data_IF_450367272441
#
_entry.id   IF_450367272441
#
_cell.length_a   1.000
_cell.length_b   1.000
_cell.length_c   1.000
_cell.angle_alpha   90.00
_cell.angle_beta   90.00
_cell.angle_gamma   90.00
#
_symmetry.space_group_name_H-M   'P 1'
#
loop_
_entity.id
_entity.type
_entity.pdbx_description
1 polymer ?
#
# COMPACT_ATOMS: atom_id res chain seq x y z
N UNK A 1 -17.20 -16.51 19.29
CA UNK A 1 -18.13 -16.02 19.83
C UNK A 1 -19.62 -16.30 19.71
N UNK A 2 -20.52 -16.01 20.66
CA UNK A 2 -21.83 -16.47 20.49
C UNK A 2 -22.34 -15.27 20.14
N UNK A 3 -24.08 -15.72 20.01
CA UNK A 3 -25.29 -14.73 19.75
C UNK A 3 -25.30 -13.97 20.98
N UNK A 4 -25.70 -14.87 22.05
CA UNK A 4 -25.85 -14.44 23.87
C UNK A 4 -24.88 -14.05 24.30
N UNK A 5 -23.54 -13.75 23.97
CA UNK A 5 -22.77 -13.07 23.94
C UNK A 5 -22.54 -11.29 23.56
N UNK A 6 -22.72 -11.64 22.42
CA UNK A 6 -22.56 -10.34 21.46
C UNK A 6 -23.70 -9.49 21.66
N UNK A 7 -24.79 -9.93 22.28
CA UNK A 7 -25.50 -9.21 22.67
C UNK A 7 -25.77 -8.32 24.05
N UNK A 8 -25.20 -8.97 24.79
CA UNK A 8 -24.65 -8.32 25.86
C UNK A 8 -23.74 -7.31 26.02
N UNK A 9 -22.84 -7.66 24.53
CA UNK A 9 -21.30 -6.69 24.81
C UNK A 9 -21.95 -5.65 23.40
N UNK A 10 -23.06 -5.98 22.97
CA UNK A 10 -23.36 -4.64 21.88
C UNK A 10 -23.31 -3.02 22.60
N UNK A 11 -23.66 -3.00 23.81
CA UNK A 11 -23.89 -2.05 24.54
C UNK A 11 -22.71 -1.10 24.49
N UNK A 12 -21.56 -1.98 25.37
CA UNK A 12 -20.38 -1.34 25.44
C UNK A 12 -19.32 -1.20 24.96
N UNK A 13 -19.75 -2.05 23.61
CA UNK A 13 -18.90 -1.58 22.45
C UNK A 13 -19.71 -1.00 21.31
N UNK A 14 -20.68 -0.51 21.33
CA UNK A 14 -21.24 1.19 20.83
C UNK A 14 -20.84 2.06 21.90
N UNK A 15 -20.53 1.86 23.18
CA UNK A 15 -19.65 2.69 24.15
C UNK A 15 -18.25 2.88 23.68
N UNK A 16 -17.92 2.63 22.87
CA UNK A 16 -16.29 2.48 23.15
C UNK A 16 -15.70 1.78 24.13
N UNK A 17 -16.08 1.13 24.94
CA UNK A 17 -15.81 0.53 26.07
C UNK A 17 -14.89 -0.95 26.01
N UNK A 18 -15.28 -1.25 25.41
CA UNK A 18 -15.45 -3.17 24.98
C UNK A 18 -13.95 -3.37 24.85
N UNK A 19 -13.24 -3.65 25.45
CA UNK A 19 -11.67 -4.32 25.23
C UNK A 19 -11.41 -5.47 23.68
N UNK A 20 -12.61 -5.86 24.26
CA UNK A 20 -12.52 -7.27 22.97
C UNK A 20 -13.11 -6.92 21.78
N UNK A 21 -13.21 -5.67 21.28
CA UNK A 21 -14.31 -5.14 20.23
C UNK A 21 -14.20 -6.21 18.64
N UNK A 22 -12.54 -6.27 18.73
CA UNK A 22 -12.08 -7.01 17.40
C UNK A 22 -12.82 -8.58 17.21
N UNK A 23 -13.03 -9.05 18.61
CA UNK A 23 -13.95 -10.60 18.48
C UNK A 23 -15.26 -10.22 18.09
N UNK A 24 -15.75 -9.39 18.68
CA UNK A 24 -17.51 -8.98 18.34
C UNK A 24 -17.74 -8.20 16.99
N UNK A 25 -16.70 -7.46 16.64
CA UNK A 25 -16.53 -7.21 15.00
C UNK A 25 -16.09 -8.46 14.12
N UNK A 26 -16.03 -9.56 14.31
CA UNK A 26 -15.39 -10.43 14.06
C UNK A 26 -17.00 -11.63 13.45
N UNK A 27 -17.59 -11.27 14.57
CA UNK A 27 -18.76 -11.92 14.92
C UNK A 27 -20.19 -11.55 13.94
N UNK A 28 -20.28 -9.98 14.17
CA UNK A 28 -20.92 -9.39 12.98
C UNK A 28 -20.83 -9.39 11.53
N UNK A 29 -19.47 -9.65 11.40
CA UNK A 29 -19.33 -9.94 9.75
C UNK A 29 -19.88 -10.77 9.46
N UNK A 30 -19.75 -12.01 10.42
CA UNK A 30 -20.64 -13.24 10.12
C UNK A 30 -21.98 -13.59 10.55
N UNK A 31 -22.53 -12.71 11.25
CA UNK A 31 -23.76 -12.81 11.66
C UNK A 31 -25.02 -12.06 11.54
N UNK A 32 -25.78 -11.86 10.52
CA UNK A 32 -26.59 -10.94 9.52
C UNK A 32 -27.92 -10.59 10.84
N UNK A 33 -28.19 -11.79 12.03
CA UNK A 33 -29.02 -11.10 12.95
C UNK A 33 -28.65 -10.27 14.33
N UNK A 34 -27.16 -10.32 14.59
CA UNK A 34 -26.51 -9.73 15.61
C UNK A 34 -26.21 -8.01 14.85
N UNK A 35 -25.74 -8.11 13.39
CA UNK A 35 -25.78 -6.91 12.88
C UNK A 35 -26.82 -6.12 12.65
N UNK A 36 -28.03 -6.59 12.55
CA UNK A 36 -29.52 -6.34 12.58
C UNK A 36 -29.29 -5.61 13.68
N UNK A 37 -29.42 -6.11 14.65
CA UNK A 37 -29.62 -5.56 16.25
C UNK A 37 -28.91 -4.48 16.76
N UNK A 38 -27.66 -4.02 16.22
CA UNK A 38 -26.30 -3.77 16.30
C UNK A 38 -27.20 -2.37 15.25
N UNK A 39 -27.88 -2.62 14.26
CA UNK A 39 -27.94 -1.47 13.50
C UNK A 39 -29.62 -0.87 13.84
N UNK A 40 -30.20 -1.03 14.64
CA UNK A 40 -31.51 -0.78 15.60
C UNK A 40 -31.19 -0.19 16.64
N UNK A 41 -30.10 -0.57 17.39
CA UNK A 41 -30.05 0.36 18.73
C UNK A 41 -29.10 1.83 17.95
N UNK A 42 -28.01 1.59 16.83
CA UNK A 42 -27.59 3.07 16.38
C UNK A 42 -29.06 3.94 16.06
N UNK A 43 -29.95 3.06 15.15
CA UNK A 43 -31.11 4.03 14.56
C UNK A 43 -32.03 4.77 15.65
N UNK A 44 -32.27 3.56 16.99
CA UNK A 44 -32.59 4.55 18.29
C UNK A 44 -32.17 5.22 18.99
N UNK A 45 -30.07 5.22 19.06
CA UNK A 45 -29.87 6.43 19.63
C UNK A 45 -29.71 7.49 18.54
N UNK A 46 -29.59 7.52 17.25
CA UNK A 46 -29.37 8.60 16.43
C UNK A 46 -30.71 9.81 16.58
N UNK A 47 -32.30 8.65 16.66
CA UNK A 47 -33.32 9.47 17.01
C UNK A 47 -33.41 10.48 18.04
N UNK A 48 -32.57 9.70 19.33
CA UNK A 48 -32.77 10.54 20.29
C UNK A 48 -31.07 11.78 20.82
N UNK A 49 -30.71 11.78 20.00
CA UNK A 49 -29.43 12.50 19.99
C UNK A 49 -30.31 13.93 18.89
N UNK A 50 -31.02 13.59 17.73
CA UNK A 50 -31.96 14.89 17.06
C UNK A 50 -32.70 15.18 17.82
N UNK A 51 -33.07 14.62 18.24
CA UNK A 51 -34.72 14.85 19.30
C UNK A 51 -33.79 15.66 20.38
N UNK A 52 -32.93 15.21 21.19
CA UNK A 52 -32.17 16.25 21.83
C UNK A 52 -31.52 17.55 21.15
N UNK A 53 -30.89 17.44 20.23
CA UNK A 53 -29.78 18.43 19.43
C UNK A 53 -31.59 19.42 19.24
N UNK A 54 -32.33 19.36 18.97
CA UNK A 54 -33.48 20.41 18.53
C UNK A 54 -33.91 21.09 19.78
N UNK A 55 -33.86 20.30 21.21
CA UNK A 55 -34.08 20.88 22.45
C UNK A 55 -33.04 21.45 23.00
N UNK A 56 -31.46 21.81 22.78
CA UNK A 56 -30.95 22.61 23.38
C UNK A 56 -30.11 23.76 22.67
N UNK A 57 -29.98 24.94 23.30
CA UNK A 57 -28.99 25.86 22.15
C UNK A 57 -28.05 25.31 21.99
N UNK A 58 -27.65 25.47 20.37
CA UNK A 58 -26.28 24.56 20.18
C UNK A 58 -25.29 25.63 20.77
N UNK A 59 -24.62 24.86 21.31
CA UNK A 59 -23.10 25.21 22.40
C UNK A 59 -21.99 25.83 20.57
N UNK A 60 -22.06 26.41 20.46
CA UNK A 60 -21.21 26.77 19.60
C UNK A 60 -19.76 26.41 20.08
N UNK A 61 -18.97 25.46 19.42
CA UNK A 61 -17.32 25.44 19.37
C UNK A 61 -16.70 26.69 19.85
N UNK A 62 -15.27 26.70 20.78
CA UNK A 62 -14.42 27.87 20.31
C UNK A 62 -14.10 27.75 18.76
N UNK A 63 -13.55 29.35 18.58
CA UNK A 63 -13.04 29.90 17.18
C UNK A 63 -12.23 28.72 16.75
N UNK A 64 -11.22 29.15 17.65
CA UNK A 64 -9.70 28.19 18.38
C UNK A 64 -9.74 26.75 18.43
N UNK A 65 -11.17 26.16 18.54
CA UNK A 65 -11.13 24.32 18.44
C UNK A 65 -10.92 24.11 17.07
N UNK A 66 -11.98 24.59 16.08
CA UNK A 66 -11.70 24.50 14.78
C UNK A 66 -10.94 24.59 13.86
N UNK A 67 -9.67 25.73 14.68
CA UNK A 67 -8.53 26.06 13.98
C UNK A 67 -7.42 24.66 13.98
N UNK A 68 -7.75 24.44 15.44
CA UNK A 68 -6.58 23.47 16.04
C UNK A 68 -7.38 22.16 14.63
N UNK A 69 -8.56 21.73 14.75
CA UNK A 69 -8.93 20.45 14.41
C UNK A 69 -8.54 20.69 12.92
N UNK A 70 -8.79 21.83 12.23
CA UNK A 70 -8.92 21.85 10.73
C UNK A 70 -7.08 21.82 10.55
N UNK A 71 -6.35 22.37 11.09
CA UNK A 71 -4.88 22.27 11.00
C UNK A 71 -4.48 20.54 11.49
N UNK A 72 -4.87 20.18 11.88
CA UNK A 72 -4.60 18.59 12.08
C UNK A 72 -4.92 17.80 11.73
N UNK A 73 -6.19 18.26 10.77
CA UNK A 73 -6.85 17.30 9.49
C UNK A 73 -5.82 17.98 7.70
N UNK A 74 -4.75 19.05 7.70
CA UNK A 74 -4.12 20.00 6.86
C UNK A 74 -3.08 18.62 6.70
N UNK A 75 -2.51 18.70 8.07
CA UNK A 75 -1.09 18.24 8.11
C UNK A 75 -1.02 16.53 7.62
N UNK A 76 -2.36 16.09 8.08
CA UNK A 76 -2.85 14.38 7.41
C UNK A 76 -3.14 14.41 6.01
N UNK A 77 -3.37 15.31 5.36
CA UNK A 77 -3.85 15.70 3.96
C UNK A 77 -2.29 15.46 3.35
N UNK A 78 -1.49 16.33 3.86
CA UNK A 78 -0.22 16.42 3.19
C UNK A 78 0.80 15.51 3.08
N UNK A 79 0.74 14.84 4.11
CA UNK A 79 1.18 13.24 4.00
C UNK A 79 0.95 12.13 3.03
N UNK A 80 -0.29 12.49 2.97
CA UNK A 80 -1.48 11.34 2.14
C UNK A 80 -0.33 11.89 0.55
N UNK A 81 -0.20 13.04 0.26
CA UNK A 81 0.20 13.85 -1.01
C UNK A 81 1.25 12.96 -1.07
N UNK A 82 2.49 13.38 -0.59
CA UNK A 82 3.70 13.09 -0.52
C UNK A 82 4.04 11.48 -0.91
N UNK A 83 3.05 10.20 0.13
CA UNK A 83 2.94 9.30 -0.22
C UNK A 83 2.26 8.40 -1.45
N UNK A 84 1.22 9.27 -2.37
CA UNK A 84 0.76 8.93 -3.30
C UNK A 84 1.54 9.77 -5.11
N UNK A 85 2.34 11.12 -4.59
CA UNK A 85 3.28 11.61 -5.57
C UNK A 85 4.61 10.07 -5.26
N UNK A 86 5.12 9.84 -4.36
CA UNK A 86 6.45 8.33 -4.58
C UNK A 86 5.68 7.12 -5.09
N UNK A 87 4.59 7.01 -4.59
CA UNK A 87 3.81 5.40 -5.63
C UNK A 87 3.81 5.78 -7.00
N UNK A 88 3.71 6.93 -7.60
CA UNK A 88 3.16 6.97 -9.05
C UNK A 88 4.55 7.73 -9.50
N UNK A 89 5.72 8.44 -8.98
CA UNK A 89 6.94 8.32 -9.43
C UNK A 89 7.58 6.47 -9.68
N UNK A 90 7.21 5.69 -8.51
CA UNK A 90 7.85 4.74 -8.37
C UNK A 90 7.42 3.69 -9.67
N UNK A 91 6.15 4.24 -10.28
CA UNK A 91 5.26 3.53 -11.07
C UNK A 91 5.86 3.90 -12.52
N UNK A 92 6.15 5.21 -12.82
CA UNK A 92 7.21 5.65 -13.96
C UNK A 92 8.77 4.52 -14.23
N UNK A 93 9.44 4.62 -12.59
CA UNK A 93 10.47 3.79 -12.86
C UNK A 93 10.42 1.78 -12.73
N UNK A 94 9.43 1.99 -12.34
CA UNK A 94 9.12 0.54 -12.82
C UNK A 94 9.16 0.20 -14.54
N UNK A 95 8.65 0.88 -15.11
CA UNK A 95 8.11 1.01 -16.84
C UNK A 95 9.89 0.58 -17.14
N UNK A 96 10.38 1.67 -16.87
CA UNK A 96 11.67 1.77 -17.59
C UNK A 96 12.40 0.41 -17.20
N UNK A 97 12.52 -0.25 -15.85
CA UNK A 97 13.36 -1.80 -16.01
C UNK A 97 12.32 -2.66 -16.09
N UNK A 98 11.34 -2.68 -16.47
CA UNK A 98 10.29 -3.71 -17.32
C UNK A 98 11.03 -3.86 -18.50
N UNK A 99 11.01 -2.70 -19.41
CA UNK A 99 11.04 -2.69 -20.79
C UNK A 99 12.95 -3.40 -21.08
N UNK A 100 13.20 -2.83 -20.15
CA UNK A 100 15.05 -3.42 -20.73
C UNK A 100 15.03 -5.07 -20.00
N UNK A 101 14.36 -5.53 -19.31
CA UNK A 101 14.32 -6.82 -19.05
C UNK A 101 13.49 -7.51 -20.16
N UNK A 102 12.38 -7.00 -20.54
CA UNK A 102 11.87 -7.28 -22.10
C UNK A 102 12.54 -7.52 -23.65
N UNK A 103 13.64 -6.40 -23.74
CA UNK A 103 14.59 -6.22 -24.36
C UNK A 103 15.55 -7.24 -24.40
N UNK A 104 16.31 -7.38 -23.38
CA UNK A 104 17.06 -8.58 -22.79
C UNK A 104 16.59 -9.63 -23.06
N UNK A 105 15.54 -10.31 -23.31
CA UNK A 105 14.57 -11.61 -23.18
C UNK A 105 14.39 -11.24 -24.38
N UNK A 106 13.95 -10.71 -25.46
CA UNK A 106 13.79 -10.66 -26.31
C UNK A 106 15.02 -10.57 -27.66
N UNK A 107 16.26 -10.40 -27.13
CA UNK A 107 17.41 -10.71 -27.86
C UNK A 107 17.83 -12.04 -27.60
N UNK A 108 17.92 -12.48 -26.38
CA UNK A 108 18.04 -13.96 -25.99
C UNK A 108 17.57 -14.90 -27.48
N UNK A 109 15.86 -14.70 -27.30
CA UNK A 109 15.38 -15.35 -27.92
C UNK A 109 14.80 -15.02 -29.75
N UNK A 110 16.12 -13.93 -29.71
CA UNK A 110 16.25 -13.78 -31.56
C UNK A 110 17.77 -14.45 -31.79
N UNK A 111 18.75 -14.17 -31.13
CA UNK A 111 19.53 -15.37 -30.77
C UNK A 111 19.82 -16.38 -31.00
N UNK A 112 18.86 -17.20 -30.18
CA UNK A 112 18.63 -18.58 -30.21
C UNK A 112 17.47 -18.92 -31.54
N UNK A 113 16.64 -18.30 -31.95
CA UNK A 113 15.83 -18.60 -33.50
C UNK A 113 16.98 -18.40 -34.63
N UNK A 114 18.25 -17.51 -34.66
CA UNK A 114 18.82 -17.60 -35.87
C UNK A 114 20.21 -18.37 -35.65
N UNK A 115 19.98 -19.44 -35.01
CA UNK A 115 20.43 -20.48 -34.98
C UNK A 115 21.98 -20.49 -34.49
N UNK A 116 22.37 -19.31 -34.27
CA UNK A 116 23.91 -19.19 -33.95
C UNK A 116 24.36 -19.61 -32.16
N UNK A 117 25.15 -20.46 -32.21
CA UNK A 117 25.31 -21.44 -31.28
C UNK A 117 26.36 -21.01 -30.33
N UNK A 118 25.07 -19.67 -29.59
CA UNK A 118 26.25 -18.97 -28.35
C UNK A 118 26.53 -19.49 -27.54
N UNK A 119 27.52 -19.73 -27.41
CA UNK A 119 28.38 -20.34 -25.79
C UNK A 119 28.36 -19.09 -25.30
N UNK A 120 27.54 -19.61 -23.96
CA UNK A 120 27.90 -18.49 -22.61
C UNK A 120 28.41 -19.15 -21.76
N UNK A 121 29.81 -19.17 -22.26
CA UNK A 121 30.71 -20.00 -21.07
C UNK A 121 30.78 -19.24 -19.66
N UNK A 122 30.45 -17.99 -19.47
CA UNK A 122 30.22 -17.47 -17.87
C UNK A 122 29.75 -16.15 -18.33
N UNK A 123 28.64 -16.64 -16.90
CA UNK A 123 27.79 -15.17 -16.52
C UNK A 123 28.14 -14.54 -15.38
N UNK A 124 29.61 -13.37 -14.89
CA UNK A 124 29.89 -13.19 -13.15
C UNK A 124 29.73 -12.48 -13.10
N UNK A 125 28.34 -12.44 -12.06
CA UNK A 125 27.82 -11.51 -11.07
C UNK A 125 28.78 -10.90 -10.45
N UNK A 126 29.33 -9.90 -10.46
CA UNK A 126 30.79 -9.05 -9.17
C UNK A 126 29.73 -8.34 -8.49
N UNK A 127 28.78 -8.65 -7.24
CA UNK A 127 28.34 -7.62 -6.74
C UNK A 127 28.96 -7.61 -5.88
N UNK A 128 30.35 -6.24 -5.80
CA UNK A 128 30.82 -5.79 -4.47
C UNK A 128 29.88 -5.13 -3.70
N UNK A 129 29.71 -5.29 -2.23
CA UNK A 129 28.98 -4.98 -1.16
C UNK A 129 29.29 -3.59 -0.87
N UNK A 130 30.69 -2.96 -1.54
CA UNK A 130 30.16 -1.17 -1.56
C UNK A 130 29.80 -0.33 -1.73
N UNK A 131 28.79 -0.12 -1.32
CA UNK A 131 28.07 1.46 -1.04
C UNK A 131 29.02 2.32 -1.80
N UNK A 132 28.97 2.61 -3.20
CA UNK A 132 28.96 3.93 -4.11
C UNK A 132 28.87 3.64 -5.62
N UNK A 133 29.28 2.22 -6.45
CA UNK A 133 29.28 2.20 -7.61
C UNK A 133 29.00 0.80 -7.78
N UNK A 134 27.85 0.54 -8.11
CA UNK A 134 27.25 -0.95 -8.64
C UNK A 134 27.69 -1.05 -10.23
N UNK A 135 28.55 -1.25 -10.41
CA UNK A 135 29.22 -1.68 -11.80
C UNK A 135 29.13 -2.88 -12.44
N UNK A 136 28.26 -2.99 -12.85
CA UNK A 136 27.48 -4.10 -13.83
C UNK A 136 28.46 -4.45 -14.82
N UNK A 137 29.42 -5.16 -15.07
CA UNK A 137 30.19 -5.59 -16.42
C UNK A 137 29.64 -6.40 -17.26
N UNK A 138 29.17 -6.47 -18.02
CA UNK A 138 28.47 -7.65 -18.63
C UNK A 138 29.18 -7.84 -19.90
N UNK A 139 30.71 -9.08 -20.35
CA UNK A 139 31.33 -9.33 -21.25
C UNK A 139 30.70 -10.41 -22.73
N UNK A 140 30.31 -10.16 -23.42
CA UNK A 140 29.46 -11.11 -24.58
C UNK A 140 30.93 -11.39 -25.25
N UNK A 141 31.22 -12.65 -25.81
CA UNK A 141 32.05 -12.75 -27.17
C UNK A 141 31.48 -13.65 -27.81
N UNK A 142 31.20 -12.90 -29.20
CA UNK A 142 30.65 -13.37 -30.31
C UNK A 142 31.35 -14.32 -30.87
N UNK A 143 32.24 -15.20 -30.87
CA UNK A 143 33.11 -16.04 -31.34
C UNK A 143 33.95 -15.35 -31.87
N UNK A 144 35.74 -16.09 -32.64
CA UNK A 144 36.62 -15.19 -33.00
C UNK A 144 37.14 -14.16 -33.69
N UNK A 145 36.17 -13.13 -33.94
CA UNK A 145 36.02 -11.68 -34.90
C UNK A 145 35.29 -10.80 -33.62
N UNK A 146 34.53 -10.92 -32.27
CA UNK A 146 34.13 -9.22 -32.30
C UNK A 146 34.22 -9.50 -30.23
N UNK A 147 34.77 -9.14 -30.00
CA UNK A 147 34.59 -8.27 -28.44
C UNK A 147 33.73 -7.45 -28.27
N UNK A 148 32.56 -7.24 -27.08
CA UNK A 148 31.86 -6.57 -27.15
C UNK A 148 31.99 -6.42 -25.66
N UNK A 149 32.44 -5.16 -24.64
CA UNK A 149 32.37 -5.01 -23.50
C UNK A 149 31.24 -3.61 -23.34
N UNK A 150 30.32 -4.24 -22.62
CA UNK A 150 29.06 -3.43 -21.93
C UNK A 150 29.63 -2.58 -20.68
N UNK A 151 29.77 -1.71 -20.46
CA UNK A 151 30.29 -1.40 -19.02
C UNK A 151 28.93 -0.29 -18.67
N UNK A 152 28.13 -0.91 -17.82
CA UNK A 152 27.29 -0.26 -17.42
C UNK A 152 27.05 0.61 -16.23
N UNK A 153 27.76 2.07 -16.30
CA UNK A 153 27.67 3.19 -14.60
C UNK A 153 26.03 3.10 -14.22
N UNK A 154 25.76 2.35 -12.96
CA UNK A 154 24.63 2.76 -12.11
C UNK A 154 24.80 4.19 -11.67
N UNK A 155 25.67 4.95 -11.60
CA UNK A 155 25.43 6.35 -11.07
C UNK A 155 24.08 6.80 -10.11
N UNK A 156 23.75 7.47 -9.20
CA UNK A 156 22.94 7.95 -8.37
C UNK A 156 23.31 9.40 -8.83
#
# INVERSE_FOLDING_TARGET
>A
MNCKRVRREIIPYLDGELKEANELQAHLDGCAACRRELEDLRRSFAGIVLAEREREPSISPSPHLLSRINRRLDEIEEYSFWISATRALRWLFVRERVALLGWCAALVLLCLQLGQHVQIETVTFHSGVDLHLAETRIELRLGDLMQFTLVKFVGA
#
